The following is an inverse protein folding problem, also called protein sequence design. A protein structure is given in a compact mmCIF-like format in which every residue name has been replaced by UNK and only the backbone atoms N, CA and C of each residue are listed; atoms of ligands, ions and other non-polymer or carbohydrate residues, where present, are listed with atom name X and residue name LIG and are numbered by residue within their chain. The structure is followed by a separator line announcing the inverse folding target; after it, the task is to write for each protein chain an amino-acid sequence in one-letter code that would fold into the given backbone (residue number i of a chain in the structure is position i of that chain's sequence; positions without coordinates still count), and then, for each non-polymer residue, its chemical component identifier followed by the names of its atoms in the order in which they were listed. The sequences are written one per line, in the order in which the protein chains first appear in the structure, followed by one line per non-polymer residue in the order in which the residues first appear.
data_IF_597834842652
#
_entry.id   IF_597834842652
#
_cell.length_a   1.000
_cell.length_b   1.000
_cell.length_c   1.000
_cell.angle_alpha   90.00
_cell.angle_beta   90.00
_cell.angle_gamma   90.00
#
_symmetry.space_group_name_H-M   'P 1'
#
loop_
_entity.id
_entity.type
_entity.pdbx_description
1 polymer ?
#
# COMPACT_ATOMS: atom_id res chain seq x y z
N UNK A 1 -3.19 50.26 64.79
CA UNK A 1 -4.81 49.41 65.03
C UNK A 1 -5.31 48.91 63.77
N UNK A 2 -5.03 47.47 63.70
CA UNK A 2 -6.28 46.75 63.97
C UNK A 2 -7.69 47.00 63.21
N UNK A 3 -8.00 46.25 61.63
CA UNK A 3 -8.11 45.06 61.51
C UNK A 3 -9.32 45.04 60.50
N UNK A 4 -8.28 44.22 59.33
CA UNK A 4 -9.54 43.95 58.27
C UNK A 4 -10.85 43.26 58.61
N UNK A 5 -12.06 43.43 57.62
CA UNK A 5 -12.95 42.22 57.44
C UNK A 5 -13.68 42.51 56.39
N UNK A 6 -13.62 41.06 55.75
CA UNK A 6 -14.41 40.41 54.28
C UNK A 6 -15.59 40.44 54.86
N UNK A 7 -16.48 40.26 53.52
CA UNK A 7 -17.89 39.78 53.35
C UNK A 7 -17.69 39.35 51.76
N UNK A 8 -17.68 38.07 52.00
CA UNK A 8 -18.11 36.72 50.57
C UNK A 8 -19.36 36.76 50.17
N UNK A 9 -20.07 37.01 49.01
CA UNK A 9 -21.01 36.16 48.53
C UNK A 9 -20.16 34.77 47.74
N UNK A 10 -21.05 33.95 48.26
CA UNK A 10 -20.84 32.65 47.43
C UNK A 10 -21.87 32.15 46.25
N UNK A 11 -21.19 32.31 45.21
CA UNK A 11 -21.77 31.29 44.22
C UNK A 11 -22.21 29.88 44.35
N UNK A 12 -23.67 29.16 44.49
CA UNK A 12 -23.31 28.03 43.87
C UNK A 12 -23.41 27.48 42.69
N UNK A 13 -22.30 26.67 42.27
CA UNK A 13 -21.67 25.81 41.33
C UNK A 13 -22.78 24.22 41.19
N UNK A 14 -23.36 24.57 40.90
CA UNK A 14 -24.24 23.14 40.63
C UNK A 14 -23.17 22.00 39.19
N UNK A 15 -22.66 21.14 40.29
CA UNK A 15 -21.64 19.72 39.81
C UNK A 15 -23.20 19.12 38.99
N UNK A 16 -23.04 19.33 37.63
CA UNK A 16 -23.76 18.20 36.61
C UNK A 16 -22.38 17.04 36.63
N UNK A 17 -22.47 15.94 37.07
CA UNK A 17 -21.73 14.51 37.07
C UNK A 17 -22.44 14.14 35.78
N UNK A 18 -21.39 14.46 34.75
CA UNK A 18 -21.36 13.71 32.96
C UNK A 18 -20.83 12.19 33.40
N UNK A 19 -21.05 11.21 33.39
CA UNK A 19 -20.16 9.98 33.42
C UNK A 19 -18.92 10.18 32.48
N UNK A 20 -18.31 10.41 32.52
CA UNK A 20 -16.77 9.60 31.81
C UNK A 20 -17.11 8.75 31.19
N UNK A 21 -17.72 8.09 29.97
CA UNK A 21 -17.69 6.78 29.06
C UNK A 21 -15.98 7.13 28.79
N UNK A 22 -15.13 5.99 29.46
CA UNK A 22 -13.80 6.01 28.87
C UNK A 22 -14.10 5.25 27.72
N UNK A 23 -14.21 5.91 26.28
CA UNK A 23 -14.12 4.72 25.24
C UNK A 23 -12.66 4.32 24.87
N UNK A 24 -11.92 3.51 25.56
CA UNK A 24 -10.89 2.58 24.71
C UNK A 24 -11.35 2.15 23.36
N UNK A 25 -10.26 2.30 22.80
CA UNK A 25 -10.23 1.75 21.56
C UNK A 25 -10.02 0.55 21.80
N UNK A 26 -11.01 -0.55 21.10
CA UNK A 26 -11.16 -1.84 20.91
C UNK A 26 -10.59 -2.45 20.26
N UNK A 27 -9.15 -2.21 20.55
CA UNK A 27 -7.95 -2.96 19.87
C UNK A 27 -8.31 -4.75 20.90
N UNK A 28 -9.20 -5.79 20.52
CA UNK A 28 -9.68 -6.57 20.89
C UNK A 28 -8.05 -7.65 20.60
N UNK A 29 -7.63 -7.92 21.49
CA UNK A 29 -6.19 -8.84 21.69
C UNK A 29 -6.64 -10.41 21.14
N UNK A 30 -5.92 -10.19 20.02
CA UNK A 30 -6.68 -11.70 19.70
C UNK A 30 -5.66 -13.02 20.28
N UNK A 31 -5.44 -13.74 21.41
CA UNK A 31 -4.84 -14.31 21.72
C UNK A 31 -5.36 -15.89 20.78
N UNK A 32 -4.29 -16.62 20.33
CA UNK A 32 -3.97 -17.58 19.58
C UNK A 32 -5.23 -18.64 19.44
N UNK A 33 -6.14 -18.81 18.25
CA UNK A 33 -7.11 -20.01 18.01
C UNK A 33 -6.25 -20.91 17.36
N UNK A 34 -5.31 -21.57 17.76
CA UNK A 34 -5.28 -22.90 17.21
C UNK A 34 -6.64 -23.96 17.48
N UNK A 35 -7.37 -23.72 16.90
CA UNK A 35 -8.93 -24.78 16.59
C UNK A 35 -9.28 -24.75 15.46
N UNK A 36 -7.98 -25.84 14.89
CA UNK A 36 -8.75 -26.68 13.39
C UNK A 36 -9.75 -27.82 13.87
N UNK A 37 -11.48 -27.43 14.33
CA UNK A 37 -12.27 -28.21 13.76
C UNK A 37 -12.65 -28.67 12.79
N UNK A 38 -13.16 -29.50 12.25
CA UNK A 38 -13.69 -29.55 10.58
C UNK A 38 -15.30 -28.58 10.31
N UNK A 39 -15.37 -27.56 9.68
CA UNK A 39 -16.52 -27.01 9.44
C UNK A 39 -16.12 -25.29 10.12
N UNK A 40 -15.26 -24.97 11.09
CA UNK A 40 -15.76 -23.83 11.45
C UNK A 40 -15.02 -22.89 10.37
N UNK A 41 -15.68 -21.84 10.00
CA UNK A 41 -14.95 -21.13 9.22
C UNK A 41 -13.80 -20.24 9.78
N UNK A 42 -12.85 -19.99 8.99
CA UNK A 42 -11.72 -18.88 10.03
C UNK A 42 -11.52 -17.50 9.18
N UNK A 43 -11.53 -16.69 10.48
CA UNK A 43 -11.05 -15.35 10.23
C UNK A 43 -9.58 -15.22 9.84
N UNK A 44 -9.56 -14.29 8.39
CA UNK A 44 -8.03 -14.75 7.96
C UNK A 44 -8.24 -12.66 8.18
N UNK A 45 -6.69 -12.02 8.25
CA UNK A 45 -6.55 -10.69 8.36
C UNK A 45 -5.79 -10.15 6.89
N UNK A 46 -5.77 -10.11 5.81
CA UNK A 46 -5.38 -9.57 4.41
C UNK A 46 -5.02 -7.91 5.44
N UNK A 47 -3.94 -7.59 4.06
CA UNK A 47 -3.30 -6.50 4.83
C UNK A 47 -1.90 -5.78 3.73
N UNK A 48 -2.37 -4.31 3.41
CA UNK A 48 -0.80 -3.84 2.26
C UNK A 48 -0.44 -3.05 3.72
N UNK A 49 1.17 -2.61 3.66
CA UNK A 49 1.71 -1.26 3.88
C UNK A 49 2.65 -1.12 3.53
N UNK A 50 2.77 -0.09 2.49
CA UNK A 50 3.41 0.33 1.66
C UNK A 50 4.72 1.33 3.19
N UNK A 51 6.05 0.34 3.04
CA UNK A 51 6.69 0.37 4.35
C UNK A 51 8.09 1.21 4.24
N UNK A 52 8.43 1.89 2.96
CA UNK A 52 9.12 2.77 2.21
C UNK A 52 10.69 2.10 2.92
N UNK A 53 10.56 0.87 2.93
CA UNK A 53 11.71 -0.18 2.78
C UNK A 53 12.34 -0.71 2.27
N UNK A 54 12.76 0.81 1.27
CA UNK A 54 13.91 1.07 0.02
C UNK A 54 15.03 1.74 0.54
N UNK A 55 16.29 1.76 0.00
CA UNK A 55 17.57 2.67 -0.07
C UNK A 55 17.92 3.11 -1.39
N UNK A 56 18.95 3.97 -1.45
CA UNK A 56 19.15 4.49 -2.56
C UNK A 56 20.42 3.71 -3.43
N UNK A 57 20.85 2.43 -2.66
CA UNK A 57 21.73 1.79 -3.30
C UNK A 57 21.76 0.33 -3.36
N UNK A 58 21.61 -0.73 -4.41
CA UNK A 58 21.62 -2.13 -4.25
C UNK A 58 22.26 -2.79 -3.43
N UNK A 59 21.42 -3.69 -2.28
CA UNK A 59 21.78 -4.10 -0.99
C UNK A 59 21.76 -3.46 -0.07
N UNK A 60 21.33 -2.53 -0.58
CA UNK A 60 21.59 -1.32 0.87
C UNK A 60 20.24 -2.10 2.31
N UNK A 61 19.39 -2.58 1.82
CA UNK A 61 18.39 -2.70 2.72
C UNK A 61 18.89 -4.14 2.94
N UNK A 62 19.28 -5.44 2.41
CA UNK A 62 19.95 -6.40 3.13
C UNK A 62 20.83 -5.80 4.24
N UNK A 63 22.09 -5.30 4.04
CA UNK A 63 22.77 -4.40 4.59
C UNK A 63 22.18 -3.79 6.02
N UNK A 64 21.30 -3.09 5.95
CA UNK A 64 20.68 -2.69 7.37
C UNK A 64 19.97 -3.41 7.95
N UNK A 65 19.31 -4.37 7.00
CA UNK A 65 18.41 -5.81 8.14
C UNK A 65 19.22 -7.12 8.35
N UNK A 66 20.41 -6.68 7.89
CA UNK A 66 21.40 -8.15 9.00
C UNK A 66 22.46 -7.54 10.09
N UNK A 67 22.43 -5.98 10.63
CA UNK A 67 22.92 -5.44 11.48
C UNK A 67 21.58 -4.86 12.29
N UNK A 68 20.71 -5.52 12.92
CA UNK A 68 19.26 -4.82 13.82
C UNK A 68 19.94 -4.19 15.10
N UNK A 69 20.72 -4.62 15.59
CA UNK A 69 21.45 -3.73 16.39
C UNK A 69 21.72 -2.51 16.59
N UNK A 70 22.18 -2.01 15.01
CA UNK A 70 22.43 -0.96 14.74
C UNK A 70 21.94 0.38 15.25
N UNK A 71 22.19 1.29 15.26
CA UNK A 71 21.56 2.51 15.89
C UNK A 71 21.81 3.38 14.64
N UNK A 72 21.04 3.29 13.30
CA UNK A 72 20.82 4.27 12.30
C UNK A 72 19.32 4.54 11.91
N UNK A 73 19.32 5.50 11.46
CA UNK A 73 17.75 6.21 10.83
C UNK A 73 17.45 4.85 10.17
N UNK A 74 17.83 4.09 9.47
CA UNK A 74 17.09 2.91 8.55
C UNK A 74 17.00 2.22 9.33
N UNK A 75 18.14 1.68 10.28
CA UNK A 75 17.37 0.35 11.34
C UNK A 75 16.33 0.71 12.47
N UNK A 76 16.33 1.85 12.71
CA UNK A 76 14.84 2.40 13.64
C UNK A 76 13.95 2.40 12.71
N UNK A 77 14.21 2.60 11.83
CA UNK A 77 12.57 2.42 10.76
C UNK A 77 12.39 1.06 10.40
N UNK A 78 12.92 0.51 10.31
CA UNK A 78 12.68 -0.83 10.57
C UNK A 78 12.01 -2.12 11.33
N UNK A 79 12.24 -0.91 12.81
CA UNK A 79 12.13 -1.99 13.85
C UNK A 79 10.33 -1.40 14.37
N UNK A 80 10.49 0.08 13.67
CA UNK A 80 9.30 0.61 14.00
C UNK A 80 8.39 -0.07 12.91
N UNK A 81 8.42 -0.39 11.50
CA UNK A 81 7.77 -1.20 10.52
C UNK A 81 7.29 -2.25 11.18
N UNK A 82 8.23 -2.82 11.99
CA UNK A 82 7.92 -4.25 12.32
C UNK A 82 6.97 -4.23 13.66
N UNK A 83 7.26 -3.05 14.41
CA UNK A 83 6.01 -3.38 15.62
C UNK A 83 4.92 -3.11 14.97
N UNK A 84 4.49 -2.13 13.84
CA UNK A 84 3.69 -1.63 13.49
C UNK A 84 2.79 -3.01 13.03
N UNK A 85 3.48 -3.97 12.32
CA UNK A 85 2.90 -5.21 11.74
C UNK A 85 2.65 -5.72 13.19
N UNK A 86 3.45 -6.44 14.02
CA UNK A 86 3.02 -6.61 15.00
C UNK A 86 1.75 -6.44 15.74
N UNK A 87 1.47 -5.27 15.60
CA UNK A 87 -0.05 -4.81 16.51
C UNK A 87 -1.06 -4.94 15.51
N UNK A 88 -0.81 -4.65 14.02
CA UNK A 88 -1.70 -5.12 12.98
C UNK A 88 -1.90 -6.67 13.32
N UNK A 89 -1.32 -7.53 13.38
CA UNK A 89 -1.24 -8.86 12.92
C UNK A 89 -2.09 -9.89 11.75
N UNK A 90 -1.10 -8.97 10.50
CA UNK A 90 -1.95 -9.93 9.38
C UNK A 90 -1.29 -11.06 9.31
N UNK A 91 -2.11 -12.06 8.66
CA UNK A 91 -1.96 -13.42 8.56
C UNK A 91 -1.28 -13.51 6.92
N UNK A 92 -2.24 -12.94 5.90
CA UNK A 92 -1.23 -12.52 4.81
C UNK A 92 -1.09 -11.03 4.65
N UNK A 93 0.14 -10.48 4.85
CA UNK A 93 0.62 -9.09 4.11
C UNK A 93 1.56 -9.18 3.10
N UNK A 94 1.00 -7.89 2.51
CA UNK A 94 1.85 -7.06 0.95
C UNK A 94 2.33 -6.33 2.00
N UNK A 95 3.83 -6.43 1.64
CA UNK A 95 4.96 -4.83 2.07
C UNK A 95 5.20 -4.73 0.59
N UNK A 96 4.80 -2.86 0.06
CA UNK A 96 5.08 -2.55 -0.97
C UNK A 96 6.53 -1.50 -0.66
N UNK A 97 7.29 -1.12 -1.58
CA UNK A 97 8.48 -0.42 -1.33
C UNK A 97 9.27 -1.08 -0.73
N UNK A 98 9.80 -2.27 -0.84
CA UNK A 98 10.55 -3.51 -0.47
C UNK A 98 11.76 -3.66 -1.53
N UNK A 99 12.84 -3.01 -1.47
CA UNK A 99 13.71 -3.59 -2.33
C UNK A 99 13.52 -4.69 -2.41
N UNK A 100 13.72 -5.16 -4.01
CA UNK A 100 14.08 -6.57 -4.49
C UNK A 100 15.23 -7.08 -3.84
N UNK A 101 15.21 -7.94 -3.07
CA UNK A 101 16.47 -8.61 -2.51
C UNK A 101 16.16 -9.78 -1.69
N UNK A 102 16.26 -11.27 -2.29
CA UNK A 102 15.44 -12.34 -1.86
C UNK A 102 16.63 -12.51 -0.36
N UNK A 103 17.91 -12.10 -0.16
CA UNK A 103 18.08 -12.09 1.29
C UNK A 103 17.58 -11.14 2.26
N UNK A 104 17.32 -9.79 1.92
CA UNK A 104 16.24 -9.07 2.84
C UNK A 104 15.24 -9.83 3.32
N UNK A 105 14.43 -10.52 2.68
CA UNK A 105 13.29 -10.88 2.91
C UNK A 105 13.51 -11.53 3.98
N UNK A 106 14.19 -12.75 4.03
CA UNK A 106 14.54 -13.60 5.42
C UNK A 106 15.34 -12.72 6.23
N UNK A 107 15.80 -11.52 6.15
CA UNK A 107 16.28 -10.87 7.33
C UNK A 107 15.59 -10.20 7.73
N UNK A 108 14.23 -9.24 7.13
CA UNK A 108 13.40 -8.81 7.38
C UNK A 108 12.67 -9.85 8.76
N UNK A 109 12.35 -10.67 8.05
CA UNK A 109 11.41 -11.87 8.85
C UNK A 109 11.90 -12.14 9.98
N UNK A 110 13.13 -13.18 10.11
CA UNK A 110 14.01 -13.03 11.39
C UNK A 110 14.49 -12.66 12.29
N UNK A 111 15.48 -11.09 11.52
CA UNK A 111 15.63 -10.18 12.87
C UNK A 111 14.59 -9.37 13.35
N UNK A 112 13.31 -9.03 12.35
CA UNK A 112 12.39 -8.25 12.58
C UNK A 112 11.08 -8.08 12.92
N UNK A 113 10.30 -8.86 11.96
CA UNK A 113 9.66 -9.49 12.14
C UNK A 113 9.07 -10.83 13.58
N UNK A 114 10.36 -11.87 13.43
CA UNK A 114 10.34 -13.08 14.58
C UNK A 114 10.80 -12.56 15.90
N UNK A 115 11.25 -10.81 16.19
CA UNK A 115 11.40 -10.26 17.39
C UNK A 115 10.38 -9.34 17.64
N UNK A 116 9.95 -8.96 19.30
CA UNK A 116 9.14 -8.15 19.81
C UNK A 116 9.24 -7.05 19.77
N UNK A 117 8.93 -6.03 19.67
CA UNK A 117 9.16 -4.67 20.03
C UNK A 117 8.25 -4.30 20.73
N UNK A 118 8.71 -3.81 21.93
CA UNK A 118 7.82 -3.07 23.15
C UNK A 118 7.57 -4.29 24.05
N UNK A 119 6.04 -4.40 23.49
CA UNK A 119 4.88 -4.87 24.27
C UNK A 119 4.25 -5.55 22.86
N UNK A 120 4.74 -5.37 21.74
CA UNK A 120 4.04 -5.95 20.32
C UNK A 120 5.19 -7.23 20.54
N UNK A 121 4.36 -8.80 20.67
CA UNK A 121 4.29 -9.97 20.18
C UNK A 121 5.19 -10.55 18.93
N UNK A 122 5.91 -10.92 18.83
CA UNK A 122 6.82 -11.19 17.22
C UNK A 122 5.71 -11.78 16.54
N UNK A 123 6.22 -11.83 15.54
CA UNK A 123 4.75 -12.37 14.09
C UNK A 123 6.16 -13.49 13.19
N UNK A 124 5.47 -14.53 13.20
CA UNK A 124 6.10 -15.53 12.38
C UNK A 124 5.37 -15.69 10.93
N UNK A 125 6.12 -15.96 10.18
CA UNK A 125 5.05 -16.05 8.50
C UNK A 125 6.02 -17.17 8.32
N UNK A 126 5.98 -18.55 8.02
CA UNK A 126 6.56 -19.58 7.32
C UNK A 126 6.93 -19.74 5.70
N UNK A 127 5.66 -18.88 5.50
CA UNK A 127 6.08 -18.42 3.76
C UNK A 127 6.38 -17.55 3.41
N UNK A 128 7.00 -17.00 2.12
CA UNK A 128 7.19 -15.45 1.46
C UNK A 128 6.75 -16.04 0.38
N UNK A 129 6.89 -14.94 -0.52
CA UNK A 129 7.27 -14.53 -2.12
C UNK A 129 7.78 -13.52 -2.49
N UNK A 130 8.80 -13.64 -2.89
CA UNK A 130 8.99 -12.22 -3.87
C UNK A 130 9.82 -12.62 -5.30
N UNK A 131 9.58 -11.25 -6.13
CA UNK A 131 9.95 -11.60 -7.43
C UNK A 131 10.22 -9.86 -8.10
N UNK A 132 11.13 -9.87 -9.07
CA UNK A 132 12.01 -8.98 -9.78
C UNK A 132 10.46 -7.64 -10.32
N UNK A 133 10.98 -6.67 -9.99
CA UNK A 133 10.54 -5.14 -10.16
C UNK A 133 11.11 -4.36 -11.23
N UNK A 134 10.09 -4.14 -12.24
CA UNK A 134 10.94 -3.06 -13.37
C UNK A 134 11.61 -1.68 -13.10
N UNK A 135 11.07 -1.29 -11.71
CA UNK A 135 11.75 -0.37 -11.37
C UNK A 135 13.66 -0.15 -11.73
N UNK A 136 14.09 0.73 -11.84
CA UNK A 136 15.19 1.30 -12.07
C UNK A 136 15.80 -0.31 -13.60
N UNK A 137 15.23 -0.71 -13.75
CA UNK A 137 15.91 -1.17 -15.19
C UNK A 137 15.79 -0.80 -16.14
N UNK A 138 17.29 -0.62 -16.42
CA UNK A 138 16.95 0.18 -18.20
C UNK A 138 16.23 -0.46 -19.06
N UNK A 139 15.31 0.57 -20.10
CA UNK A 139 14.87 0.41 -21.05
C UNK A 139 15.98 0.45 -21.87
N UNK A 140 16.93 1.07 -22.40
CA UNK A 140 17.53 1.47 -23.41
C UNK A 140 17.12 2.55 -24.58
N UNK A 141 16.03 3.25 -23.85
CA UNK A 141 15.10 4.25 -24.59
C UNK A 141 15.46 5.70 -23.80
N UNK A 142 14.74 6.74 -24.87
CA UNK A 142 14.83 7.83 -23.85
C UNK A 142 13.41 8.04 -23.84
N UNK A 143 12.73 7.63 -22.60
CA UNK A 143 11.82 7.47 -22.48
C UNK A 143 10.36 8.70 -21.78
N UNK A 144 11.42 9.64 -21.21
CA UNK A 144 11.26 11.24 -21.04
C UNK A 144 11.29 12.23 -22.29
N UNK A 145 11.66 12.06 -23.37
CA UNK A 145 12.07 12.74 -24.24
C UNK A 145 13.04 13.72 -24.06
N UNK A 146 14.18 13.80 -22.83
CA UNK A 146 15.15 14.61 -22.56
C UNK A 146 16.37 14.49 -23.63
N UNK A 147 16.12 14.17 -24.89
CA UNK A 147 17.35 13.92 -25.51
C UNK A 147 18.72 13.47 -25.09
N UNK A 148 18.66 12.32 -24.17
CA UNK A 148 19.58 11.12 -23.48
C UNK A 148 19.03 10.30 -22.80
N UNK A 149 19.29 8.50 -23.00
CA UNK A 149 19.14 7.55 -22.91
C UNK A 149 19.58 7.22 -21.34
N UNK A 150 19.54 7.12 -20.09
CA UNK A 150 19.41 6.68 -18.91
C UNK A 150 18.47 7.34 -17.58
N UNK A 151 18.84 6.90 -16.82
CA UNK A 151 18.63 7.43 -15.55
C UNK A 151 17.09 6.69 -14.72
N UNK A 152 16.38 7.26 -13.98
CA UNK A 152 15.19 6.36 -13.29
C UNK A 152 14.46 6.84 -14.28
N UNK A 153 13.82 7.97 -14.88
CA UNK A 153 12.97 8.55 -15.77
C UNK A 153 12.86 7.02 -17.07
N UNK A 154 13.81 6.71 -17.39
CA UNK A 154 14.12 6.13 -18.99
C UNK A 154 14.12 4.51 -18.29
N UNK A 155 14.13 3.94 -17.14
CA UNK A 155 14.06 2.74 -16.79
C UNK A 155 12.23 2.50 -16.90
N UNK A 156 12.30 1.02 -16.91
CA UNK A 156 10.96 0.08 -16.99
C UNK A 156 9.73 0.86 -16.39
N UNK A 157 10.30 1.15 -15.56
CA UNK A 157 9.47 2.24 -13.72
C UNK A 157 11.16 2.89 -13.08
N UNK A 158 10.24 3.71 -12.38
CA UNK A 158 11.43 5.23 -11.88
C UNK A 158 11.66 3.72 -10.73
N UNK A 159 13.16 4.01 -10.98
CA UNK A 159 14.20 3.42 -9.89
C UNK A 159 16.09 4.15 -10.34
N UNK A 160 16.76 3.96 -9.30
CA UNK A 160 18.22 4.06 -9.24
C UNK A 160 18.66 3.01 -9.52
N UNK A 161 18.19 1.46 -9.12
CA UNK A 161 18.76 -0.14 -9.57
C UNK A 161 17.61 -0.33 -9.69
N UNK A 162 17.92 -1.32 -10.36
CA UNK A 162 17.03 -2.84 -10.65
C UNK A 162 16.66 -3.23 -9.47
N UNK A 163 15.10 -3.13 -9.13
CA UNK A 163 14.27 -3.53 -8.00
C UNK A 163 13.90 -2.88 -6.98
N UNK A 164 14.76 -1.66 -7.26
CA UNK A 164 14.36 -0.37 -5.87
C UNK A 164 13.10 -0.30 -5.50
N UNK A 165 12.00 -0.02 -5.09
CA UNK A 165 10.77 0.26 -4.52
C UNK A 165 9.91 -1.21 -4.93
N UNK A 166 10.26 -2.44 -4.72
CA UNK A 166 9.75 -3.57 -4.94
C UNK A 166 9.29 -3.95 -3.75
N UNK A 167 8.63 -5.34 -4.08
CA UNK A 167 7.27 -5.63 -2.92
C UNK A 167 7.72 -7.15 -2.52
N UNK A 168 7.05 -7.73 -1.43
CA UNK A 168 7.16 -8.96 -0.79
C UNK A 168 5.97 -9.15 0.00
N UNK A 169 5.62 -10.51 -0.36
CA UNK A 169 4.28 -11.44 0.32
C UNK A 169 5.04 -12.07 1.58
N UNK A 170 4.12 -12.17 2.66
CA UNK A 170 4.77 -12.58 3.87
C UNK A 170 3.33 -13.63 3.67
N UNK A 171 3.38 -14.90 4.37
CA UNK A 171 1.87 -15.31 4.80
C UNK A 171 2.19 -16.39 5.55
N UNK A 172 0.88 -16.67 6.76
CA UNK A 172 0.59 -17.83 7.63
C UNK A 172 0.70 -19.21 6.77
N UNK A 173 0.05 -18.65 5.72
CA UNK A 173 -0.64 -20.17 4.87
C UNK A 173 0.28 -20.10 4.08
N UNK A 174 0.04 -21.67 3.40
CA UNK A 174 1.15 -21.61 2.31
C UNK A 174 0.41 -21.22 0.95
N UNK A 175 2.03 -20.67 0.46
CA UNK A 175 1.97 -19.93 -0.99
C UNK A 175 1.99 -21.53 -1.89
N UNK A 176 1.05 -20.81 -3.22
CA UNK A 176 1.58 -22.12 -4.14
C UNK A 176 1.86 -21.34 -5.23
N UNK A 177 3.56 -21.36 -4.77
CA UNK A 177 4.21 -20.64 -6.04
C UNK A 177 4.67 -21.32 -7.57
N UNK A 178 4.30 -22.58 -7.13
CA UNK A 178 3.73 -23.28 -8.59
C UNK A 178 2.80 -22.51 -9.67
N UNK A 179 2.23 -22.44 -9.10
CA UNK A 179 0.66 -21.63 -9.79
C UNK A 179 0.91 -19.86 -9.86
N UNK A 180 1.52 -18.98 -8.87
CA UNK A 180 2.08 -18.11 -8.76
C UNK A 180 1.92 -17.23 -10.61
N UNK A 181 1.24 -16.14 -10.65
CA UNK A 181 1.65 -15.60 -12.33
C UNK A 181 2.27 -14.52 -11.70
N UNK A 182 3.13 -13.80 -12.74
CA UNK A 182 3.98 -12.62 -12.64
C UNK A 182 3.48 -11.91 -14.04
N UNK A 183 3.41 -10.17 -13.57
CA UNK A 183 2.63 -9.72 -15.23
C UNK A 183 3.57 -8.63 -15.30
N UNK A 184 4.84 -8.94 -14.92
CA UNK A 184 6.55 -7.78 -14.93
C UNK A 184 6.42 -7.15 -16.61
N UNK A 185 6.73 -8.03 -17.13
CA UNK A 185 7.12 -7.88 -18.80
C UNK A 185 5.55 -7.57 -20.10
N UNK A 186 4.26 -7.71 -19.37
CA UNK A 186 3.62 -6.93 -19.88
C UNK A 186 3.37 -5.72 -20.64
N UNK A 187 3.06 -5.73 -22.02
CA UNK A 187 3.91 -4.06 -22.68
C UNK A 187 2.52 -3.97 -22.40
N UNK A 188 2.62 -2.17 -22.18
CA UNK A 188 1.59 -1.30 -22.62
C UNK A 188 0.53 -1.38 -23.47
N UNK A 189 1.62 -1.29 -24.89
CA UNK A 189 0.74 -1.19 -26.39
C UNK A 189 -0.09 -2.59 -26.28
N UNK A 190 0.17 -3.24 -25.79
CA UNK A 190 -0.89 -4.78 -26.04
C UNK A 190 -2.43 -4.52 -25.21
N UNK A 191 -2.19 -4.17 -24.63
CA UNK A 191 -3.55 -3.42 -23.88
C UNK A 191 -4.62 -3.12 -24.63
N UNK A 192 -5.98 -3.48 -24.98
CA UNK A 192 -6.49 -2.77 -25.79
C UNK A 192 -7.20 -1.55 -25.61
N UNK A 193 -7.10 -0.27 -26.41
CA UNK A 193 -7.29 0.88 -26.16
C UNK A 193 -6.58 1.23 -24.60
N UNK A 194 -5.34 0.97 -24.90
CA UNK A 194 -4.04 1.74 -23.57
C UNK A 194 -4.38 2.97 -23.80
N UNK A 195 -4.48 3.97 -22.66
CA UNK A 195 -4.20 5.60 -22.39
C UNK A 195 -2.73 6.23 -22.94
N UNK A 196 -2.22 5.86 -23.84
CA UNK A 196 -0.78 5.69 -23.92
C UNK A 196 -0.76 7.63 -24.34
N UNK A 197 0.31 8.25 -23.62
CA UNK A 197 0.56 9.41 -23.79
C UNK A 197 0.11 10.18 -25.38
N UNK A 198 0.31 11.57 -25.51
CA UNK A 198 0.18 12.31 -26.26
C UNK A 198 1.09 13.28 -26.30
N UNK A 199 2.38 13.36 -27.27
CA UNK A 199 3.51 14.89 -27.46
C UNK A 199 2.54 15.51 -27.56
N UNK A 200 2.54 16.99 -26.33
CA UNK A 200 2.44 17.80 -26.30
C UNK A 200 2.81 18.73 -27.33
N UNK A 201 4.09 18.77 -27.98
CA UNK A 201 4.35 19.47 -29.12
C UNK A 201 3.68 18.62 -30.60
N UNK A 202 3.05 17.95 -30.53
CA UNK A 202 2.25 17.62 -31.52
C UNK A 202 0.52 17.09 -31.24
N UNK A 203 -0.12 16.96 -32.89
CA UNK A 203 -1.80 17.58 -32.60
C UNK A 203 -1.89 15.67 -32.75
N UNK A 204 -0.50 14.93 -32.99
CA UNK A 204 -0.87 13.75 -33.09
C UNK A 204 -1.55 12.49 -31.56
N UNK A 205 -2.43 12.04 -31.84
CA UNK A 205 -2.87 11.18 -30.62
C UNK A 205 -1.75 10.04 -30.39
N UNK A 206 -1.59 9.46 -29.09
CA UNK A 206 -0.86 8.50 -28.65
C UNK A 206 0.65 8.25 -29.20
N UNK A 207 1.15 9.76 -29.48
CA UNK A 207 2.66 9.59 -30.59
C UNK A 207 3.77 9.97 -29.62
N UNK A 208 3.94 10.09 -27.68
CA UNK A 208 4.57 10.39 -26.93
C UNK A 208 6.22 9.38 -27.10
N UNK A 209 5.67 8.34 -27.21
CA UNK A 209 6.82 6.99 -27.53
C UNK A 209 6.94 6.80 -29.15
N UNK A 210 8.14 6.52 -29.71
CA UNK A 210 8.51 5.86 -30.77
C UNK A 210 7.75 4.16 -30.87
N UNK A 211 7.45 3.77 -32.18
CA UNK A 211 7.51 2.72 -32.64
C UNK A 211 8.35 1.65 -32.17
N UNK A 212 9.48 1.31 -31.82
CA UNK A 212 9.96 0.96 -31.10
C UNK A 212 10.15 0.68 -29.80
N UNK A 213 10.10 2.08 -28.97
CA UNK A 213 9.59 2.38 -27.39
C UNK A 213 8.46 1.00 -27.18
N UNK A 214 7.52 1.66 -27.74
CA UNK A 214 5.84 0.90 -27.90
C UNK A 214 6.30 -0.88 -28.03
N UNK A 215 7.41 -1.04 -28.23
CA UNK A 215 7.81 -2.80 -28.33
C UNK A 215 8.41 -3.11 -27.11
N UNK A 216 8.55 -2.03 -26.16
CA UNK A 216 9.30 -2.83 -25.16
C UNK A 216 8.65 -2.19 -23.57
N UNK A 217 7.90 -0.94 -24.13
CA UNK A 217 7.37 -0.10 -22.59
C UNK A 217 6.53 -0.95 -22.31
N UNK A 218 6.81 -1.73 -20.94
CA UNK A 218 5.72 -2.16 -19.96
C UNK A 218 4.94 -1.52 -19.56
N UNK A 219 3.59 -2.09 -18.85
CA UNK A 219 2.47 -1.31 -18.21
C UNK A 219 2.53 -1.23 -16.85
N UNK A 220 3.37 -2.36 -16.14
CA UNK A 220 3.66 -2.20 -14.66
C UNK A 220 5.10 -1.52 -14.82
N UNK A 221 5.02 -0.43 -13.57
CA UNK A 221 5.92 0.25 -12.92
C UNK A 221 6.83 -0.41 -12.13
N UNK A 222 5.88 -1.54 -11.37
CA UNK A 222 6.72 -2.27 -10.15
C UNK A 222 6.47 -3.27 -11.33
N UNK A 223 5.33 -4.14 -10.60
CA UNK A 223 4.55 -5.62 -11.02
C UNK A 223 3.33 -5.56 -10.36
N UNK A 224 2.94 -6.97 -11.14
CA UNK A 224 1.49 -6.94 -10.86
C UNK A 224 1.72 -8.67 -10.82
N UNK A 225 1.10 -9.44 -9.47
CA UNK A 225 1.15 -10.41 -9.43
C UNK A 225 -0.49 -11.16 -8.84
N UNK A 226 -0.38 -12.44 -9.05
CA UNK A 226 -1.71 -13.45 -8.67
C UNK A 226 -0.76 -14.52 -7.90
N UNK A 227 -0.86 -14.16 -6.48
CA UNK A 227 -0.24 -15.13 -5.46
C UNK A 227 -1.43 -15.82 -4.94
N UNK A 228 -1.42 -17.21 -5.16
CA UNK A 228 -2.60 -18.19 -4.86
C UNK A 228 -2.00 -18.55 -3.15
N UNK A 229 -2.96 -18.05 -2.31
CA UNK A 229 -2.88 -18.25 -1.08
C UNK A 229 -3.64 -19.66 -0.86
N UNK A 230 -3.22 -21.04 0.13
CA UNK A 230 -4.43 -22.20 0.59
C UNK A 230 -5.09 -21.31 1.59
N UNK A 231 -6.20 -21.23 2.16
CA UNK A 231 -6.76 -21.07 3.40
C UNK A 231 -7.85 -22.19 3.46
N UNK A 232 -7.43 -23.03 4.25
CA UNK A 232 -7.73 -24.52 4.60
C UNK A 232 -7.94 -24.92 3.18
N UNK A 233 -9.42 -25.63 2.99
CA UNK A 233 -9.59 -26.29 1.27
C UNK A 233 -9.86 -25.03 0.52
N UNK A 234 -10.11 -24.17 0.93
CA UNK A 234 -9.98 -22.62 -0.28
C UNK A 234 -8.83 -21.89 -0.75
N UNK A 235 -8.52 -21.95 -2.23
CA UNK A 235 -7.55 -20.75 -2.97
C UNK A 235 -7.90 -19.60 -2.70
N UNK A 236 -7.42 -18.45 -2.10
CA UNK A 236 -7.57 -17.34 -2.28
C UNK A 236 -6.34 -16.72 -2.65
N UNK A 237 -7.06 -15.71 -3.96
CA UNK A 237 -6.01 -15.24 -5.23
C UNK A 237 -5.37 -14.20 -4.12
N UNK A 238 -4.12 -13.87 -4.11
CA UNK A 238 -3.86 -12.64 -3.41
C UNK A 238 -3.21 -11.48 -4.18
N UNK A 239 -4.24 -10.67 -5.41
CA UNK A 239 -3.40 -10.27 -6.51
C UNK A 239 -3.18 -8.45 -5.99
N UNK A 240 -1.65 -8.56 -5.84
CA UNK A 240 -0.74 -7.73 -6.03
C UNK A 240 -0.10 -6.95 -6.64
N UNK A 241 -0.35 -5.23 -6.51
CA UNK A 241 0.61 -4.51 -7.03
C UNK A 241 0.99 -3.43 -6.45
N UNK A 242 1.92 -2.88 -7.19
CA UNK A 242 2.12 -1.36 -7.01
C UNK A 242 2.35 -0.09 -7.91
N UNK A 243 1.16 0.24 -8.65
CA UNK A 243 0.89 1.20 -9.73
C UNK A 243 2.05 2.68 -9.41
N UNK A 244 2.02 3.45 -10.37
CA UNK A 244 3.10 4.68 -10.14
C UNK A 244 2.44 5.55 -9.70
N UNK A 245 2.98 6.35 -9.05
CA UNK A 245 2.06 7.46 -8.66
C UNK A 245 1.79 8.44 -9.83
N UNK A 246 0.82 9.06 -10.01
CA UNK A 246 -0.12 9.74 -11.28
C UNK A 246 0.49 11.13 -10.89
N UNK A 247 1.97 11.61 -11.01
CA UNK A 247 2.58 12.78 -10.67
C UNK A 247 3.80 12.72 -11.38
N UNK A 248 4.84 13.58 -11.22
CA UNK A 248 6.49 13.66 -11.12
C UNK A 248 6.75 13.65 -12.69
N UNK A 249 5.96 14.37 -13.41
CA UNK A 249 6.08 14.17 -14.81
C UNK A 249 5.37 15.47 -15.52
N UNK A 250 5.53 15.79 -16.98
CA UNK A 250 5.39 16.87 -17.52
C UNK A 250 3.50 16.63 -18.09
N UNK A 251 3.10 17.88 -19.22
CA UNK A 251 1.81 17.99 -19.55
C UNK A 251 1.39 16.91 -19.99
N UNK A 252 1.88 15.81 -21.12
CA UNK A 252 1.71 14.34 -21.38
C UNK A 252 1.39 13.39 -20.31
N UNK A 253 1.20 13.72 -18.90
CA UNK A 253 0.99 12.55 -18.46
C UNK A 253 0.45 11.63 -18.41
N UNK A 254 2.12 11.21 -18.31
CA UNK A 254 2.61 9.42 -18.67
C UNK A 254 2.09 8.75 -17.56
N UNK A 255 2.66 9.33 -16.28
CA UNK A 255 2.52 8.43 -14.94
C UNK A 255 0.75 8.83 -14.68
N UNK A 256 0.08 9.51 -15.04
CA UNK A 256 -1.09 9.20 -14.13
C UNK A 256 -2.12 8.41 -15.23
N UNK A 257 -1.93 8.40 -16.87
CA UNK A 257 -2.52 7.65 -17.58
C UNK A 257 -1.56 6.07 -17.00
N UNK A 258 -0.45 6.13 -16.88
CA UNK A 258 -0.14 4.97 -16.79
C UNK A 258 -0.58 3.93 -15.38
N UNK A 259 -0.82 4.74 -14.69
CA UNK A 259 -1.73 4.30 -13.84
C UNK A 259 -2.62 3.89 -13.30
N UNK A 260 -3.71 4.95 -14.42
CA UNK A 260 -4.91 4.52 -14.84
C UNK A 260 -5.16 2.83 -15.40
N UNK A 261 -4.03 2.91 -16.57
CA UNK A 261 -4.18 1.38 -17.22
C UNK A 261 -3.80 0.54 -15.68
N UNK A 262 -2.54 0.63 -15.61
CA UNK A 262 -2.14 -0.38 -13.79
C UNK A 262 -3.47 -0.72 -13.17
N UNK A 263 -4.45 0.21 -12.93
CA UNK A 263 -5.43 -0.41 -12.49
C UNK A 263 -6.48 -1.22 -12.69
N UNK A 264 -6.85 -0.94 -14.11
CA UNK A 264 -7.49 -1.46 -15.16
C UNK A 264 -7.12 -2.46 -15.20
N UNK A 265 -5.72 -3.06 -15.02
CA UNK A 265 -5.62 -4.50 -15.72
C UNK A 265 -6.50 -5.62 -14.44
N UNK A 266 -6.30 -4.80 -13.49
CA UNK A 266 -6.60 -5.88 -12.27
C UNK A 266 -8.61 -6.12 -12.47
N UNK A 267 -8.95 -4.53 -12.77
CA UNK A 267 -10.30 -4.58 -12.96
C UNK A 267 -11.00 -5.64 -14.47
N UNK A 268 -9.83 -5.30 -15.22
CA UNK A 268 -10.35 -6.76 -16.74
C UNK A 268 -9.91 -8.19 -16.22
N UNK A 269 -8.71 -8.11 -15.49
CA UNK A 269 -8.15 -9.36 -14.96
C UNK A 269 -9.16 -10.39 -13.91
N UNK A 270 -10.07 -9.90 -13.08
CA UNK A 270 -11.06 -10.23 -12.30
C UNK A 270 -12.52 -10.06 -13.14
N UNK A 271 -12.63 -9.65 -13.97
CA UNK A 271 -13.54 -9.03 -14.93
C UNK A 271 -15.27 -10.44 -15.24
N UNK A 272 -16.31 -10.28 -15.28
CA UNK A 272 -16.60 -11.21 -14.97
C UNK A 272 -17.55 -11.79 -16.40
N UNK A 273 -17.10 -11.22 -17.25
CA UNK A 273 -17.13 -11.35 -18.55
C UNK A 273 -16.80 -11.84 -19.14
N UNK A 274 -16.45 -12.95 -19.77
CA UNK A 274 -15.64 -13.66 -20.44
C UNK A 274 -15.02 -12.86 -21.68
N UNK A 275 -13.87 -12.84 -21.70
CA UNK A 275 -13.12 -12.76 -22.59
C UNK A 275 -12.42 -11.33 -22.55
N UNK A 276 -13.16 -10.69 -21.69
CA UNK A 276 -12.44 -9.16 -21.36
C UNK A 276 -11.09 -9.07 -20.54
N UNK A 277 -10.71 -10.03 -19.97
CA UNK A 277 -8.71 -10.38 -19.41
C UNK A 277 -8.57 -11.35 -20.89
N UNK A 278 -8.40 -11.49 -22.00
CA UNK A 278 -8.20 -12.35 -23.06
C UNK A 278 -6.94 -11.86 -23.55
N UNK A 279 -6.80 -10.57 -23.59
CA UNK A 279 -5.93 -9.82 -23.92
C UNK A 279 -4.31 -9.99 -22.73
N UNK A 280 -4.83 -10.13 -21.74
CA UNK A 280 -3.17 -10.73 -20.38
C UNK A 280 -2.98 -11.52 -20.53
N UNK A 281 -1.62 -11.56 -20.93
CA UNK A 281 -0.63 -13.04 -21.02
C UNK A 281 0.25 -12.49 -19.55
N UNK A 282 0.93 -13.85 -18.93
CA UNK A 282 1.99 -13.69 -17.91
C UNK A 282 3.22 -13.91 -18.18
N UNK A 283 4.30 -13.60 -17.38
CA UNK A 283 6.08 -13.71 -17.86
C UNK A 283 6.22 -15.20 -18.51
N UNK A 284 5.00 -16.20 -18.24
CA UNK A 284 5.50 -17.73 -18.76
C UNK A 284 4.57 -17.87 -20.02
N UNK A 285 3.82 -16.98 -20.53
CA UNK A 285 3.22 -17.07 -21.65
C UNK A 285 1.43 -17.34 -21.35
N UNK A 286 1.57 -17.35 -20.31
CA UNK A 286 -0.16 -18.02 -20.41
C UNK A 286 -1.37 -17.00 -20.38
N UNK A 287 -2.15 -17.37 -20.87
CA UNK A 287 -3.11 -16.36 -21.49
C UNK A 287 -4.48 -16.00 -19.98
N UNK A 288 -5.21 -15.16 -19.73
CA UNK A 288 -6.31 -15.14 -19.68
C UNK A 288 -6.24 -14.52 -18.09
N UNK A 289 -7.46 -14.05 -17.05
CA UNK A 289 -7.85 -13.56 -16.19
C UNK A 289 -8.51 -14.55 -15.62
N UNK A 290 -8.79 -14.20 -14.17
CA UNK A 290 -8.89 -14.97 -12.70
C UNK A 290 -10.07 -15.84 -13.41
N UNK A 291 -10.47 -17.33 -12.97
CA UNK A 291 -11.47 -17.95 -13.13
C UNK A 291 -12.99 -17.54 -12.69
N UNK A 292 -14.17 -17.84 -13.33
CA UNK A 292 -15.09 -17.06 -12.04
C UNK A 292 -15.50 -18.17 -11.29
N UNK A 293 -15.76 -17.39 -10.51
CA UNK A 293 -15.96 -17.74 -9.26
C UNK A 293 -14.86 -17.76 -8.16
N UNK A 294 -13.53 -17.84 -8.17
CA UNK A 294 -12.36 -17.73 -7.77
C UNK A 294 -11.77 -16.80 -6.92
N UNK A 295 -12.32 -16.93 -5.60
CA UNK A 295 -12.03 -16.25 -4.73
C UNK A 295 -11.07 -15.44 -4.45
N UNK A 296 -10.80 -13.60 -4.13
CA UNK A 296 -9.47 -13.17 -4.28
C UNK A 296 -9.34 -11.50 -3.28
N UNK A 297 -8.52 -11.44 -3.44
CA UNK A 297 -8.56 -10.42 -2.36
C UNK A 297 -7.15 -9.34 -3.09
N UNK A 298 -7.67 -7.93 -3.68
CA UNK A 298 -6.53 -7.32 -4.55
C UNK A 298 -5.76 -6.45 -3.35
N UNK A 299 -4.81 -6.22 -3.31
CA UNK A 299 -4.24 -5.31 -2.41
C UNK A 299 -2.71 -4.84 -2.82
N UNK A 300 -2.28 -3.54 -2.50
CA UNK A 300 -1.15 -2.48 -2.19
C UNK A 300 -1.41 -1.28 -2.47
N UNK A 301 -0.71 0.16 -2.23
CA UNK A 301 -0.60 1.21 -2.66
C UNK A 301 -0.95 1.46 -4.27
N UNK A 302 -2.01 1.61 -4.74
CA UNK A 302 -2.67 1.94 -5.45
C UNK A 302 -2.27 3.32 -6.33
N UNK A 303 -1.55 4.27 -5.45
CA UNK A 303 -1.42 5.54 -5.50
C UNK A 303 -2.95 6.37 -6.46
N UNK A 304 -3.94 5.86 -5.86
CA UNK A 304 -5.27 6.46 -6.35
C UNK A 304 -6.16 6.44 -5.48
N UNK A 305 -6.34 8.20 -5.41
CA UNK A 305 -7.35 8.75 -4.48
C UNK A 305 -8.95 8.59 -5.03
N UNK A 306 -10.16 8.33 -4.80
CA UNK A 306 -11.74 8.46 -5.26
C UNK A 306 -12.28 9.97 -5.59
N UNK A 307 -11.48 10.72 -5.01
CA UNK A 307 -11.54 12.18 -4.66
C UNK A 307 -10.81 13.16 -4.64
N UNK A 308 -9.59 13.54 -3.93
CA UNK A 308 -8.49 14.15 -3.76
C UNK A 308 -7.16 14.09 -4.49
N UNK A 309 -6.79 13.33 -5.08
CA UNK A 309 -5.51 12.67 -5.66
C UNK A 309 -5.46 13.07 -7.37
N UNK A 310 -4.42 13.22 -7.90
CA UNK A 310 -3.99 13.25 -9.12
C UNK A 310 -4.27 12.31 -10.55
N UNK A 311 -4.98 11.21 -9.98
CA UNK A 311 -5.21 9.76 -11.21
C UNK A 311 -6.18 10.44 -12.23
N UNK A 312 -5.90 10.30 -13.13
CA UNK A 312 -6.71 10.33 -14.45
C UNK A 312 -8.02 9.60 -13.89
N UNK A 313 -8.71 10.50 -14.71
CA UNK A 313 -10.62 9.76 -14.31
C UNK A 313 -11.32 9.02 -13.18
N UNK A 314 -10.45 9.34 -12.30
CA UNK A 314 -10.85 8.63 -10.86
C UNK A 314 -10.36 7.16 -10.61
N UNK A 315 -9.46 6.88 -11.33
CA UNK A 315 -8.76 5.80 -11.77
C UNK A 315 -9.30 4.04 -11.20
N UNK A 316 -9.33 4.85 -9.61
CA UNK A 316 -9.87 3.55 -8.62
C UNK A 316 -10.87 3.14 -8.17
N UNK A 317 -12.31 3.94 -9.09
CA UNK A 317 -12.98 4.30 -9.22
C UNK A 317 -13.64 2.72 -10.06
N UNK A 318 -12.43 2.47 -11.10
CA UNK A 318 -12.62 0.99 -11.78
C UNK A 318 -12.44 -0.19 -10.89
N UNK A 319 -11.82 0.00 -9.93
CA UNK A 319 -11.84 -1.13 -9.04
C UNK A 319 -13.28 -1.25 -7.73
N UNK A 320 -12.94 -0.04 -6.90
CA UNK A 320 -14.21 -0.02 -5.96
C UNK A 320 -15.42 0.49 -6.81
N UNK A 321 -15.97 0.73 -7.96
CA UNK A 321 -17.33 0.23 -8.54
C UNK A 321 -17.43 -1.47 -9.03
N UNK A 322 -15.88 -2.00 -9.02
CA UNK A 322 -16.07 -3.23 -9.95
C UNK A 322 -17.57 -4.16 -9.28
N UNK A 323 -18.58 -5.01 -10.32
CA UNK A 323 -18.94 -5.57 -9.38
C UNK A 323 -18.75 -6.90 -9.23
N UNK A 324 -17.79 -7.61 -8.88
CA UNK A 324 -16.73 -8.70 -8.56
C UNK A 324 -16.32 -8.33 -7.27
N UNK A 325 -15.86 -6.81 -6.71
CA UNK A 325 -14.99 -6.16 -5.97
C UNK A 325 -15.86 -5.50 -4.60
N UNK A 326 -15.76 -5.52 -3.34
CA UNK A 326 -15.92 -4.84 -2.31
C UNK A 326 -15.42 -4.01 -1.61
N UNK A 327 -15.21 -3.03 -1.60
CA UNK A 327 -14.98 -1.58 -0.79
C UNK A 327 -15.08 -2.09 0.21
N UNK A 328 -14.31 -2.06 1.35
CA UNK A 328 -14.97 -2.26 2.90
C UNK A 328 -14.17 -1.24 3.80
N UNK A 329 -13.64 0.42 3.43
CA UNK A 329 -13.91 1.67 3.77
C UNK A 329 -13.20 1.36 4.96
N UNK A 330 -12.14 0.78 5.00
CA UNK A 330 -11.41 0.80 6.25
C UNK A 330 -11.10 2.15 7.00
N UNK A 331 -11.24 2.63 8.19
CA UNK A 331 -11.03 3.58 8.84
C UNK A 331 -10.16 4.05 9.71
N UNK A 332 -9.38 5.11 10.20
CA UNK A 332 -9.10 5.20 11.19
C UNK A 332 -8.99 6.82 12.25
N UNK A 333 -9.08 6.20 13.50
CA UNK A 333 -8.90 8.01 14.24
C UNK A 333 -8.08 9.08 13.99
N UNK A 334 -6.85 8.47 13.46
CA UNK A 334 -5.64 9.69 13.21
C UNK A 334 -5.47 10.07 11.53
N UNK A 335 -6.20 9.54 10.49
CA UNK A 335 -6.82 10.16 9.60
C UNK A 335 -7.66 11.58 9.77
N UNK A 336 -8.40 11.28 10.63
CA UNK A 336 -9.95 12.48 10.56
C UNK A 336 -8.79 13.52 11.74
N UNK A 337 -7.88 12.99 12.52
CA UNK A 337 -7.42 13.69 13.11
C UNK A 337 -6.05 14.75 12.12
N UNK A 338 -5.62 13.99 11.33
CA UNK A 338 -4.51 14.83 10.73
C UNK A 338 -5.18 15.77 9.66
N UNK A 339 -5.69 16.38 9.28
CA UNK A 339 -6.81 17.68 8.89
C UNK A 339 -6.60 18.28 9.77
N UNK A 340 -5.92 18.44 11.19
CA UNK A 340 -5.40 19.68 12.19
C UNK A 340 -4.04 20.10 11.35
N UNK A 341 -3.67 19.43 10.32
CA UNK A 341 -2.64 20.02 9.67
C UNK A 341 -2.17 20.67 8.98
N UNK A 342 -3.72 20.79 8.13
CA UNK A 342 -4.13 22.50 7.49
C UNK A 342 -3.46 22.01 5.99
N UNK A 343 -3.09 22.78 5.40
CA UNK A 343 -2.68 22.76 4.09
C UNK A 343 -3.37 22.88 2.94
N UNK A 344 -2.88 21.58 2.21
CA UNK A 344 -4.17 20.61 1.11
C UNK A 344 -5.09 20.17 1.40
N UNK A 345 -4.96 19.60 2.81
CA UNK A 345 -6.22 18.74 3.48
C UNK A 345 -7.24 19.98 3.55
N UNK A 346 -7.27 21.21 3.55
CA UNK A 346 -8.69 22.11 4.38
C UNK A 346 -8.70 22.50 2.83
N UNK A 347 -8.80 21.54 1.67
CA UNK A 347 -9.40 21.71 0.16
C UNK A 347 -9.91 20.23 0.07
N UNK A 348 -9.82 19.48 0.61
CA UNK A 348 -10.09 17.98 0.58
C UNK A 348 -11.04 17.97 0.76
N UNK A 349 -12.23 16.97 -0.45
CA UNK A 349 -13.73 16.70 0.00
C UNK A 349 -14.04 15.39 0.24
N UNK A 350 -12.54 14.54 -0.12
CA UNK A 350 -13.15 13.04 0.70
C UNK A 350 -13.17 12.56 2.21
N UNK A 351 -13.31 11.62 2.15
CA UNK A 351 -13.00 11.55 4.45
C UNK A 351 -12.51 11.70 4.40
N UNK A 352 -11.71 12.43 5.43
CA UNK A 352 -10.59 11.99 5.85
C UNK A 352 -10.26 10.63 7.45
N UNK A 353 -11.12 10.40 7.70
CA UNK A 353 -11.15 9.41 7.94
C UNK A 353 -10.65 7.74 7.36
N UNK A 354 -10.76 7.53 6.16
CA UNK A 354 -10.28 7.14 5.01
C UNK A 354 -8.96 7.09 4.43
N UNK A 355 -8.35 8.18 4.69
CA UNK A 355 -6.96 8.59 4.22
C UNK A 355 -5.62 7.38 4.99
N UNK A 356 -5.11 6.97 3.85
CA UNK A 356 -4.14 5.87 4.26
C UNK A 356 -2.68 6.48 3.94
N UNK A 357 -2.58 7.58 3.37
CA UNK A 357 -1.30 8.28 3.73
C UNK A 357 -1.04 9.63 3.89
N UNK A 358 0.02 9.87 4.39
CA UNK A 358 0.16 11.68 5.21
C UNK A 358 1.51 11.96 4.33
N UNK A 359 0.83 12.67 3.15
CA UNK A 359 2.05 13.36 2.32
C UNK A 359 2.19 14.63 2.39
N UNK A 360 2.93 15.62 1.68
CA UNK A 360 3.44 17.23 2.49
C UNK A 360 2.12 18.05 2.15
N UNK A 361 1.83 18.00 3.36
CA UNK A 361 0.43 19.39 3.21
C UNK A 361 0.40 20.58 2.13
N UNK A 362 2.13 20.96 1.57
CA UNK A 362 2.24 21.90 0.42
C UNK A 362 1.14 21.18 -0.93
N UNK A 363 1.44 19.91 -1.11
CA UNK A 363 0.78 18.97 -2.25
C UNK A 363 1.26 17.98 -1.84
N UNK A 364 0.25 16.52 -2.13
CA UNK A 364 -1.12 16.69 -2.17
C UNK A 364 -2.08 16.83 -0.91
N UNK A 365 -0.88 16.62 -0.12
CA UNK A 365 -1.28 15.71 1.76
C UNK A 365 -2.01 14.68 1.73
N UNK A 366 -2.90 14.42 2.86
CA UNK A 366 -3.15 13.34 2.98
C UNK A 366 -4.33 12.66 1.90
N UNK A 367 -4.28 11.46 1.67
CA UNK A 367 -4.71 10.87 1.09
C UNK A 367 -5.39 9.07 1.10
N UNK A 368 -6.29 8.83 0.40
CA UNK A 368 -6.78 7.31 0.56
C UNK A 368 -6.39 6.80 -0.80
N UNK A 369 -4.99 6.28 -0.71
CA UNK A 369 -3.82 4.92 -1.60
C UNK A 369 -3.48 3.73 -1.79
N UNK A 370 -3.96 3.32 -0.45
CA UNK A 370 -3.83 1.81 -0.45
C UNK A 370 -4.98 1.33 0.14
N UNK A 371 -5.22 0.14 -0.57
CA UNK A 371 -5.98 -0.58 -0.75
C UNK A 371 -6.19 -2.73 -0.51
N UNK A 372 -7.29 -3.11 0.43
CA UNK A 372 -6.90 -4.28 0.43
C UNK A 372 -8.92 -4.39 -0.19
N UNK A 373 -9.15 -5.24 -0.85
CA UNK A 373 -10.32 -5.05 -2.05
C UNK A 373 -10.96 -6.33 -2.00
N UNK A 374 -11.40 -7.11 -1.23
CA UNK A 374 -11.56 -8.72 -1.17
C UNK A 374 -13.04 -8.70 -2.49
N UNK A 375 -12.84 -10.09 -3.01
CA UNK A 375 -13.98 -10.24 -4.03
C UNK A 375 -15.66 -10.17 -3.40
N UNK A 376 -16.33 -9.90 -3.79
CA UNK A 376 -17.41 -9.84 -3.60
C UNK A 376 -18.46 -11.13 -3.04
N UNK A 377 -18.79 -11.19 -1.75
CA UNK A 377 -19.39 -12.64 -1.45
C UNK A 377 -18.71 -12.61 0.11
N UNK A 378 -17.35 -12.24 -0.22
CA UNK A 378 -16.67 -12.74 0.88
C UNK A 378 -17.06 -11.88 1.96
N UNK A 379 -17.56 -12.54 3.47
CA UNK A 379 -17.91 -11.71 4.50
C UNK A 379 -16.47 -11.07 5.02
N UNK A 380 -16.74 -9.93 4.84
CA UNK A 380 -15.77 -8.58 5.69
C UNK A 380 -16.12 -9.07 7.47
N UNK A 381 -15.60 -9.08 8.38
CA UNK A 381 -15.69 -8.92 9.55
C UNK A 381 -15.21 -7.90 10.52
N UNK A 382 -13.94 -7.49 9.85
CA UNK A 382 -13.71 -6.32 10.31
C UNK A 382 -12.74 -5.42 9.37
N UNK A 383 -11.99 -4.28 9.73
CA UNK A 383 -11.41 -3.53 8.45
C UNK A 383 -10.85 -2.34 9.75
N UNK A 384 -9.81 -1.69 9.19
CA UNK A 384 -8.98 -0.45 9.79
C UNK A 384 -7.42 -0.02 9.30
N UNK A 385 -7.24 1.15 9.78
CA UNK A 385 -6.16 1.68 9.18
C UNK A 385 -4.91 1.71 10.04
N UNK A 386 -3.83 1.37 10.72
CA UNK A 386 -3.34 1.77 11.46
C UNK A 386 -2.55 3.24 11.58
N UNK A 387 -3.39 3.88 12.19
CA UNK A 387 -3.38 5.47 12.17
C UNK A 387 -3.45 6.25 13.56
N UNK A 388 -2.85 5.75 14.68
CA UNK A 388 -3.57 6.23 16.19
C UNK A 388 -3.54 7.95 15.96
N UNK A 389 -4.13 8.46 16.80
CA UNK A 389 -4.12 9.85 17.10
C UNK A 389 -2.98 10.59 18.24
N UNK A 390 -2.78 11.49 18.29
CA UNK A 390 -1.53 11.97 18.51
C UNK A 390 -1.67 11.99 19.89
N UNK A 391 -2.28 11.65 20.76
CA UNK A 391 -2.68 11.34 21.93
C UNK A 391 -2.11 10.05 22.45
N UNK A 392 -2.17 9.08 21.48
CA UNK A 392 -2.20 7.35 21.58
C UNK A 392 -0.65 7.33 21.59
N UNK A 393 -0.19 6.46 22.95
CA UNK A 393 1.23 6.12 22.86
C UNK A 393 1.65 5.47 21.41
N UNK A 394 1.39 5.36 20.65
CA UNK A 394 1.52 4.55 19.71
C UNK A 394 1.75 5.15 18.44
N UNK A 395 1.58 6.89 18.36
CA UNK A 395 1.52 8.47 17.43
C UNK A 395 3.13 7.86 17.23
N UNK A 396 4.11 7.49 18.14
CA UNK A 396 5.51 7.34 17.46
C UNK A 396 6.17 6.82 16.52
N UNK A 397 4.75 6.00 16.26
CA UNK A 397 4.84 4.78 14.86
C UNK A 397 4.90 5.14 13.59
N UNK A 398 3.75 6.77 13.75
CA UNK A 398 3.41 7.26 12.19
C UNK A 398 4.29 8.34 12.80
N UNK A 399 3.26 9.61 13.39
CA UNK A 399 3.66 10.63 13.74
C UNK A 399 3.45 11.58 12.69
N UNK A 400 3.10 12.34 12.20
CA UNK A 400 3.38 13.99 11.25
C UNK A 400 4.29 13.84 10.59
N UNK A 401 4.23 14.28 9.19
CA UNK A 401 5.20 14.44 7.93
C UNK A 401 6.20 15.70 8.97
N UNK A 402 7.39 15.20 8.93
CA UNK A 402 8.23 16.55 9.46
C UNK A 402 10.04 15.67 8.98
N UNK A 403 10.33 16.19 7.86
CA UNK A 403 11.58 15.87 7.51
C UNK A 403 12.59 16.61 8.05
N UNK A 404 12.63 17.42 8.64
CA UNK A 404 13.54 17.96 9.72
C UNK A 404 13.82 17.25 11.17
N UNK A 405 12.86 16.53 11.23
CA UNK A 405 13.01 15.39 12.61
C UNK A 405 12.86 13.85 12.12
N UNK A 406 12.77 13.68 10.83
CA UNK A 406 12.50 12.11 9.96
C UNK A 406 13.99 12.32 9.12
N UNK A 407 14.83 12.98 8.87
CA UNK A 407 15.53 13.15 8.05
C UNK A 407 15.82 12.18 6.67
N UNK A 408 15.33 11.00 6.87
CA UNK A 408 15.71 9.66 6.01
C UNK A 408 13.98 9.03 5.53
N UNK A 409 13.18 9.54 5.91
CA UNK A 409 11.88 8.90 5.52
C UNK A 409 10.55 10.04 5.53
N UNK A 410 10.74 11.14 6.12
CA UNK A 410 10.20 12.38 6.60
C UNK A 410 9.21 11.94 7.63
N UNK A 411 9.10 10.54 8.06
CA UNK A 411 8.02 10.50 9.15
C UNK A 411 8.86 9.00 9.90
N UNK A 412 8.31 9.06 11.27
CA UNK A 412 8.94 7.65 11.81
C UNK A 412 8.88 6.18 11.45
N UNK A 413 7.95 5.79 10.26
CA UNK A 413 8.08 4.44 9.31
C UNK A 413 7.70 4.68 7.94
N UNK A 414 6.54 5.24 7.73
CA UNK A 414 6.14 5.49 6.26
C UNK A 414 5.68 6.44 6.19
N UNK A 415 5.42 7.51 5.45
CA UNK A 415 4.33 8.02 4.95
C UNK A 415 2.86 7.67 4.73
N UNK A 416 2.85 6.31 4.27
CA UNK A 416 1.68 5.80 4.59
C UNK A 416 1.50 4.58 5.39
N UNK A 417 0.14 4.41 5.55
CA UNK A 417 -0.27 3.85 6.88
C UNK A 417 -0.94 2.26 6.32
N UNK A 418 -0.62 1.39 7.45
CA UNK A 418 -0.52 -0.15 7.50
C UNK A 418 -2.55 -0.48 7.44
N UNK A 419 -2.75 -0.59 6.09
CA UNK A 419 -4.20 -1.01 5.62
C UNK A 419 -4.78 -2.95 6.10
N UNK A 420 -5.93 -2.47 6.95
CA UNK A 420 -6.12 -4.36 7.01
C UNK A 420 -7.75 -4.79 6.89
N UNK A 421 -8.01 -6.16 6.85
CA UNK A 421 -9.31 -6.09 6.76
C UNK A 421 -8.69 -8.05 6.91
N UNK A 422 -10.08 -8.02 7.67
CA UNK A 422 -10.59 -9.31 8.47
C UNK A 422 -11.55 -9.99 7.32
N UNK A 423 -11.14 -11.34 7.08
CA UNK A 423 -12.32 -11.97 5.73
C UNK A 423 -12.61 -13.14 6.60
N UNK A 424 -14.00 -13.53 6.50
CA UNK A 424 -14.18 -15.14 6.73
C UNK A 424 -14.21 -16.21 5.90
N UNK A 425 -13.41 -17.01 5.54
CA UNK A 425 -13.31 -17.95 4.41
C UNK A 425 -13.98 -19.67 5.49
#
# INVERSE_FOLDING_TARGET
MRRTTLLGAGLATVLAAVPLATLAPAQADRADRDGHGPGTRETVRFSTFNASLNRATAGGLAADLSTPDADTGAVRQAHKVAETIQRTRPDVLLVNEFDFDPEAVDLFRDNFLGVGHGDARPIAYPYAYVAPSNTGIPSGHDLNNNGSVGGGDDAFGFGLFPGQYGMVVYSRYPIDTDAVRTFQTFRWADMPGALLPDDPSTDAPADWYSPAELEDVRLSSKSHWDVPIEIGDETVHFLVSHPTPPTFDGPEDRNGLRNHDEIRFWADYVAPRAGRAAYVYDDEGRYGGLARGASFVIAGDQNADPADGDSVDSAIDQLLRHPRVRDPRPTSAGGAEAVDQGGANLGHEGDPALDTADFADGAPGNLRVDYVLPSKGTKVVGSGIFWPIDADPLYRLTGDYDPSRWPFTGVPTSDHRQVWVDLRY
#
